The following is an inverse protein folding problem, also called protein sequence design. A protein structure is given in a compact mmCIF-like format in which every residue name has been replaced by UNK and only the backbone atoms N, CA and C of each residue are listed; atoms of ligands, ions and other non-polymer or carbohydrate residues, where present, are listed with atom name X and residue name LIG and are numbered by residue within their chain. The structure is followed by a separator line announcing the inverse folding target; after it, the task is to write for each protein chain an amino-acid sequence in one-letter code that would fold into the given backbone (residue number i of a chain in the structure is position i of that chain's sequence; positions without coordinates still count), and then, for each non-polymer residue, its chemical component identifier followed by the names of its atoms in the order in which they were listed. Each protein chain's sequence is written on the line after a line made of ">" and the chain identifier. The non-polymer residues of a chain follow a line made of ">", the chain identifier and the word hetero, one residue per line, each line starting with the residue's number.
data_IF_799890574254
#
_entry.id   IF_799890574254
#
_cell.length_a   1.000
_cell.length_b   1.000
_cell.length_c   1.000
_cell.angle_alpha   90.00
_cell.angle_beta   90.00
_cell.angle_gamma   90.00
#
_symmetry.space_group_name_H-M   'P 1'
#
loop_
_entity.id
_entity.type
_entity.pdbx_description
1 polymer ?
#
# COMPACT_ATOMS: atom_id res chain seq x y z
N UNK A 1 -10.74 8.87 46.87
CA UNK A 1 -10.00 9.04 45.92
C UNK A 1 -10.35 7.62 44.83
N UNK A 2 -10.94 7.82 44.22
CA UNK A 2 -10.67 6.61 43.41
C UNK A 2 -10.04 6.83 42.04
N UNK A 3 -9.30 5.75 42.36
CA UNK A 3 -8.01 5.24 41.69
C UNK A 3 -8.87 4.62 40.17
N UNK A 4 -8.42 5.78 38.91
CA UNK A 4 -9.23 4.39 37.31
C UNK A 4 -8.04 3.97 37.39
N UNK A 5 -8.38 2.79 36.66
CA UNK A 5 -7.24 1.76 36.38
C UNK A 5 -6.77 2.19 35.37
N UNK A 6 -5.83 2.27 34.81
CA UNK A 6 -5.06 2.79 33.36
C UNK A 6 -5.75 1.82 32.83
N UNK A 7 -6.03 1.65 31.62
CA UNK A 7 -6.50 1.00 30.24
C UNK A 7 -5.01 0.54 29.91
N UNK A 8 -4.87 -0.66 29.83
CA UNK A 8 -3.47 -1.09 28.89
C UNK A 8 -3.48 -1.16 27.53
N UNK A 9 -2.70 0.47 27.09
CA UNK A 9 -2.25 0.45 25.84
C UNK A 9 -2.08 -0.73 24.60
N UNK A 10 -2.42 -2.00 24.90
CA UNK A 10 -2.18 -3.35 24.15
C UNK A 10 -3.15 -3.65 23.23
N UNK A 11 -4.49 -3.22 23.84
CA UNK A 11 -5.21 -4.13 23.47
C UNK A 11 -6.35 -3.61 22.14
N UNK A 12 -5.26 -2.70 21.65
CA UNK A 12 -6.41 -1.65 20.29
C UNK A 12 -5.09 -2.01 19.25
N UNK A 13 -4.06 -2.57 19.61
CA UNK A 13 -3.35 -2.94 18.69
C UNK A 13 -3.08 -4.23 17.58
N UNK A 14 -3.54 -5.03 18.35
CA UNK A 14 -4.51 -6.00 17.19
C UNK A 14 -5.36 -5.92 16.41
N UNK A 15 -6.07 -5.11 16.34
CA UNK A 15 -7.49 -5.17 15.09
C UNK A 15 -7.08 -3.57 14.03
N UNK A 16 -5.87 -2.95 14.03
CA UNK A 16 -5.55 -1.87 12.75
C UNK A 16 -5.32 -2.42 11.55
N UNK A 17 -6.38 -1.98 10.59
CA UNK A 17 -5.95 -2.23 9.14
C UNK A 17 -5.13 -0.86 8.79
N UNK A 18 -3.84 -1.43 8.65
CA UNK A 18 -2.56 -0.11 8.04
C UNK A 18 -2.37 -0.60 6.87
N UNK A 19 -2.43 0.36 6.03
CA UNK A 19 -2.13 0.08 4.72
C UNK A 19 -0.27 0.66 4.73
N UNK A 20 0.60 -0.46 4.19
CA UNK A 20 1.87 0.43 4.08
C UNK A 20 2.55 0.28 2.77
N UNK A 21 3.26 1.25 2.65
CA UNK A 21 3.72 1.78 1.60
C UNK A 21 5.16 2.73 0.96
N UNK A 22 6.18 1.96 0.46
CA UNK A 22 7.54 2.80 0.39
C UNK A 22 7.90 2.86 -0.62
N UNK A 23 8.79 3.79 -1.10
CA UNK A 23 9.09 4.00 -2.68
C UNK A 23 10.92 4.44 -2.41
N UNK A 24 11.50 3.80 -2.97
CA UNK A 24 12.98 3.32 -2.76
C UNK A 24 13.63 3.79 -4.10
N UNK A 25 14.65 4.75 -4.47
CA UNK A 25 15.26 5.09 -5.09
C UNK A 25 16.91 4.37 -5.05
N UNK A 26 17.27 3.87 -6.01
CA UNK A 26 18.52 3.06 -5.43
C UNK A 26 19.40 3.30 -6.76
N UNK A 27 20.69 4.00 -6.06
CA UNK A 27 21.83 4.42 -6.96
C UNK A 27 22.61 3.18 -7.13
N UNK A 28 22.50 2.56 -8.61
CA UNK A 28 23.94 1.47 -8.73
C UNK A 28 24.59 2.10 -10.42
N UNK A 29 25.94 1.22 -10.77
CA UNK A 29 26.52 1.59 -11.75
C UNK A 29 25.98 0.78 -13.11
N UNK A 30 24.77 -0.01 -12.63
CA UNK A 30 24.39 -1.27 -13.68
C UNK A 30 22.57 -1.28 -13.76
N UNK A 31 21.79 -0.28 -13.87
CA UNK A 31 20.22 0.00 -13.40
C UNK A 31 19.61 -1.11 -13.83
N UNK A 32 20.11 -1.56 -15.37
CA UNK A 32 19.09 -2.80 -15.76
C UNK A 32 19.12 -3.96 -14.90
N UNK A 33 19.89 -4.36 -14.03
CA UNK A 33 20.01 -5.64 -13.13
C UNK A 33 19.13 -5.38 -12.19
N UNK A 34 18.81 -4.09 -11.62
CA UNK A 34 18.42 -3.65 -10.42
C UNK A 34 16.75 -4.21 -10.41
N UNK A 35 16.33 -4.09 -11.30
CA UNK A 35 14.64 -4.64 -11.12
C UNK A 35 14.57 -6.36 -11.14
N UNK A 36 15.19 -6.89 -11.86
CA UNK A 36 15.27 -8.49 -11.49
C UNK A 36 15.80 -9.09 -9.95
N UNK A 37 17.08 -8.46 -9.04
CA UNK A 37 17.57 -8.45 -8.15
C UNK A 37 16.67 -8.28 -6.76
N UNK A 38 15.63 -6.89 -7.49
CA UNK A 38 14.59 -6.50 -6.47
C UNK A 38 13.47 -7.60 -6.48
N UNK A 39 13.09 -8.30 -7.22
CA UNK A 39 12.09 -9.29 -7.84
C UNK A 39 12.45 -10.62 -6.57
N UNK A 40 14.02 -10.77 -6.56
CA UNK A 40 14.54 -12.38 -6.30
C UNK A 40 14.65 -11.75 -4.64
N UNK A 41 14.39 -10.41 -4.11
CA UNK A 41 14.76 -10.13 -2.98
C UNK A 41 13.39 -10.18 -2.37
N UNK A 42 12.68 -9.82 -3.01
CA UNK A 42 10.95 -9.43 -2.59
C UNK A 42 10.59 -11.29 -2.31
N UNK A 43 11.19 -12.08 -3.44
CA UNK A 43 10.49 -13.66 -3.18
C UNK A 43 11.29 -13.94 -1.85
N UNK A 44 12.47 -13.72 -1.72
CA UNK A 44 12.98 -13.78 -0.49
C UNK A 44 12.56 -13.74 0.69
N UNK A 45 11.57 -12.69 1.00
CA UNK A 45 10.78 -12.45 1.96
C UNK A 45 9.23 -12.53 1.97
N UNK A 46 8.99 -13.51 0.84
CA UNK A 46 7.56 -14.11 0.51
C UNK A 46 6.87 -12.99 0.27
N UNK A 47 7.15 -12.16 -0.69
CA UNK A 47 6.66 -11.47 -1.90
C UNK A 47 6.99 -11.71 -3.32
N UNK A 48 6.08 -10.82 -4.11
CA UNK A 48 6.11 -10.82 -5.22
C UNK A 48 6.34 -9.65 -5.55
N UNK A 49 6.43 -9.79 -7.35
CA UNK A 49 6.84 -8.94 -8.23
C UNK A 49 5.51 -8.52 -8.81
N UNK A 50 5.02 -7.20 -8.79
CA UNK A 50 3.53 -6.84 -9.45
C UNK A 50 3.61 -6.55 -10.86
N UNK A 51 4.93 -5.36 -10.95
CA UNK A 51 5.39 -4.56 -11.91
C UNK A 51 6.77 -4.62 -11.78
N UNK A 52 7.35 -4.82 -13.13
CA UNK A 52 8.70 -5.05 -13.53
C UNK A 52 9.06 -4.13 -15.17
N UNK A 53 10.01 -3.32 -14.94
CA UNK A 53 10.46 -2.73 -16.13
C UNK A 53 11.58 -2.67 -16.67
N UNK A 54 12.62 -2.13 -17.56
CA UNK A 54 14.41 -1.63 -17.11
C UNK A 54 14.73 -1.27 -16.26
N UNK A 55 13.96 -0.07 -15.82
CA UNK A 55 14.68 0.90 -14.73
C UNK A 55 14.17 0.74 -13.36
N UNK A 56 12.60 0.09 -13.04
CA UNK A 56 12.16 -0.09 -11.83
C UNK A 56 11.05 -1.08 -11.39
N UNK A 57 10.76 -1.82 -10.27
CA UNK A 57 10.29 -2.83 -9.67
C UNK A 57 9.20 -2.44 -9.14
N UNK A 58 8.12 -2.42 -8.95
CA UNK A 58 7.16 -2.74 -8.25
C UNK A 58 6.89 -3.91 -7.49
N UNK A 59 6.61 -4.21 -6.27
CA UNK A 59 7.09 -5.60 -5.10
C UNK A 59 5.76 -5.22 -4.36
N UNK A 60 5.21 -6.53 -4.02
CA UNK A 60 4.16 -6.85 -3.05
C UNK A 60 4.97 -7.59 -1.97
N UNK A 61 4.66 -7.44 -0.79
CA UNK A 61 5.68 -7.85 0.02
C UNK A 61 4.65 -7.99 1.42
N UNK A 62 4.50 -8.90 2.58
CA UNK A 62 3.50 -9.26 3.57
C UNK A 62 4.24 -7.74 4.15
N UNK A 63 3.04 -7.58 5.22
CA UNK A 63 3.59 -6.01 5.45
C UNK A 63 4.22 -6.30 7.11
N UNK A 64 3.97 -7.19 7.64
CA UNK A 64 5.26 -7.24 8.95
C UNK A 64 6.35 -7.86 8.22
N UNK A 65 6.84 -8.15 6.92
CA UNK A 65 8.23 -8.59 6.56
C UNK A 65 8.70 -7.08 5.69
N UNK A 66 7.93 -6.23 5.67
CA UNK A 66 7.94 -4.74 5.25
C UNK A 66 9.83 -4.67 5.75
N UNK A 67 9.94 -4.35 6.75
CA UNK A 67 11.23 -3.68 7.22
C UNK A 67 12.25 -4.42 7.15
N UNK A 68 12.30 -5.69 6.90
CA UNK A 68 12.95 -6.68 7.03
C UNK A 68 13.24 -6.68 5.59
N UNK A 69 12.67 -6.67 4.53
CA UNK A 69 12.83 -6.42 2.91
C UNK A 69 13.64 -5.01 2.72
N UNK A 70 13.29 -3.75 3.39
CA UNK A 70 13.87 -2.27 3.08
C UNK A 70 15.39 -2.30 3.91
N UNK A 71 15.35 -3.35 5.05
CA UNK A 71 16.61 -3.37 5.42
C UNK A 71 17.56 -4.06 4.59
N UNK A 72 16.82 -4.75 3.57
CA UNK A 72 18.28 -5.39 2.71
C UNK A 72 18.10 -4.92 1.31
N UNK A 73 17.31 -3.87 0.77
CA UNK A 73 17.77 -3.29 -0.35
C UNK A 73 19.06 -2.16 -0.53
N UNK A 74 19.76 -2.02 0.75
CA UNK A 74 21.37 -1.61 0.59
C UNK A 74 22.06 -2.14 -0.09
N UNK A 75 21.54 -3.44 -0.30
CA UNK A 75 22.53 -5.23 -0.65
C UNK A 75 22.21 -4.84 -2.49
N UNK A 76 21.05 -3.80 -3.06
CA UNK A 76 21.09 -4.02 -4.31
C UNK A 76 21.66 -2.69 -4.85
N UNK A 77 22.20 -2.06 -3.93
CA UNK A 77 22.77 -0.40 -4.15
C UNK A 77 22.44 0.46 -3.55
N UNK A 78 23.36 2.28 -3.99
CA UNK A 78 23.21 2.81 -2.43
C UNK A 78 22.35 3.48 -2.76
N UNK A 79 20.93 3.53 -1.82
CA UNK A 79 19.67 4.03 -1.52
C UNK A 79 20.17 5.36 -1.25
N UNK A 80 19.28 6.41 -2.18
CA UNK A 80 19.64 7.76 -2.97
C UNK A 80 18.10 8.33 -2.12
N UNK A 81 17.37 7.88 -2.12
CA UNK A 81 15.82 8.23 -1.20
C UNK A 81 15.28 7.21 -0.74
N UNK A 82 14.64 7.10 0.04
CA UNK A 82 13.54 6.72 0.52
C UNK A 82 12.76 6.91 1.37
N UNK A 83 11.44 6.61 1.34
CA UNK A 83 9.83 7.42 1.44
C UNK A 83 9.23 5.85 2.41
N UNK A 84 8.68 5.84 3.33
CA UNK A 84 7.87 4.70 3.87
C UNK A 84 6.76 5.69 4.66
N UNK A 85 5.37 5.50 4.08
CA UNK A 85 4.15 6.49 4.36
C UNK A 85 3.16 4.50 4.84
N UNK A 86 2.77 5.16 6.08
CA UNK A 86 1.68 4.20 6.87
C UNK A 86 0.11 4.71 7.24
N UNK A 87 -0.96 3.95 6.13
CA UNK A 87 -2.41 4.93 6.56
C UNK A 87 -3.26 3.95 6.98
N UNK A 88 -3.63 4.57 8.29
CA UNK A 88 -4.68 4.07 9.14
C UNK A 88 -5.89 3.61 8.61
N UNK A 89 -6.21 3.04 8.16
CA UNK A 89 -7.83 2.66 7.48
C UNK A 89 -8.81 1.58 7.97
N UNK A 90 -8.34 1.59 9.78
CA UNK A 90 -9.26 0.60 10.22
C UNK A 90 -11.09 1.35 10.12
N UNK A 91 -11.29 2.50 10.48
CA UNK A 91 -12.59 3.20 10.55
C UNK A 91 -13.19 2.42 9.03
N UNK A 92 -12.26 2.86 7.68
CA UNK A 92 -13.12 2.70 6.40
C UNK A 92 -13.50 1.16 6.02
N UNK A 93 -12.10 0.27 7.02
CA UNK A 93 -12.43 -1.23 6.55
C UNK A 93 -13.55 -1.55 7.60
N UNK A 94 -13.98 -1.18 9.25
CA UNK A 94 -15.09 -1.38 9.73
C UNK A 94 -16.65 -1.26 8.51
N UNK A 95 -16.63 0.37 8.50
CA UNK A 95 -17.62 0.70 7.52
C UNK A 95 -18.09 0.17 6.38
N UNK A 96 -17.04 0.35 5.65
CA UNK A 96 -17.67 -1.39 4.54
C UNK A 96 -17.92 -2.59 5.01
N UNK A 97 -17.05 -3.08 6.46
CA UNK A 97 -17.41 -4.57 6.90
C UNK A 97 -19.12 -4.43 7.18
N UNK A 98 -19.46 -3.38 7.83
CA UNK A 98 -20.72 -3.12 8.67
C UNK A 98 -22.00 -3.05 7.29
N UNK A 99 -21.52 -2.23 6.25
CA UNK A 99 -22.08 -1.49 4.96
C UNK A 99 -22.24 -3.20 4.24
N UNK A 100 -21.74 -3.44 3.96
CA UNK A 100 -21.72 -5.00 3.13
C UNK A 100 -22.63 -6.38 4.07
N UNK A 101 -22.35 -6.63 5.49
CA UNK A 101 -23.67 -7.36 6.11
C UNK A 101 -24.82 -6.67 6.44
N UNK A 102 -25.45 -5.16 6.39
CA UNK A 102 -26.51 -4.94 5.69
C UNK A 102 -26.96 -5.31 4.53
N UNK A 103 -26.11 -5.03 3.65
CA UNK A 103 -26.75 -5.62 1.90
C UNK A 103 -26.82 -6.77 2.08
N UNK A 104 -26.16 -8.08 2.79
CA UNK A 104 -26.27 -8.94 2.83
C UNK A 104 -27.66 -9.20 3.51
N UNK A 105 -27.79 -8.99 4.40
CA UNK A 105 -29.09 -9.31 5.40
C UNK A 105 -30.59 -8.43 4.01
N UNK A 106 -30.53 -7.21 3.89
CA UNK A 106 -31.33 -6.94 2.65
C UNK A 106 -31.46 -7.98 1.84
N UNK A 107 -30.34 -8.30 1.24
CA UNK A 107 -30.24 -9.35 -0.23
C UNK A 107 -31.18 -10.58 0.22
N UNK A 108 -31.16 -11.27 1.12
CA UNK A 108 -31.70 -12.27 2.11
C UNK A 108 -32.97 -12.16 2.08
N UNK A 109 -33.26 -11.11 2.70
CA UNK A 109 -34.98 -10.67 2.62
C UNK A 109 -35.70 -10.57 1.29
N UNK A 110 -35.15 -9.81 0.33
CA UNK A 110 -35.59 -9.82 -1.22
C UNK A 110 -35.53 -11.40 -1.42
N UNK A 111 -35.20 -12.35 -1.32
CA UNK A 111 -34.87 -13.39 -1.73
C UNK A 111 -36.24 -14.24 -1.08
N UNK A 112 -36.46 -13.89 0.45
CA UNK A 112 -37.86 -14.67 0.63
C UNK A 112 -38.80 -13.82 0.29
N UNK A 113 -38.81 -12.52 0.24
CA UNK A 113 -40.15 -11.69 -0.61
C UNK A 113 -40.29 -12.64 -2.32
N UNK A 114 -39.07 -12.91 -2.99
CA UNK A 114 -39.26 -13.59 -4.22
C UNK A 114 -40.26 -15.01 -4.09
N UNK A 115 -39.75 -15.48 -3.00
CA UNK A 115 -40.11 -16.52 -3.11
C UNK A 115 -41.62 -17.13 -2.58
N UNK A 116 -42.24 -15.74 -1.95
CA UNK A 116 -43.20 -15.47 -1.41
C UNK A 116 -44.56 -14.39 -2.70
N UNK A 117 -43.74 -14.28 -4.02
CA UNK A 117 -44.89 -13.61 -4.75
C UNK A 117 -45.81 -14.29 -5.65
N UNK A 118 -46.58 -13.85 -5.79
CA UNK A 118 -47.67 -14.79 -6.60
C UNK A 118 -47.69 -13.87 -7.65
N UNK A 119 -47.64 -12.98 -8.16
CA UNK A 119 -48.10 -12.42 -9.01
C UNK A 119 -46.78 -12.14 -9.61
N UNK A 120 -46.48 -12.26 -11.49
CA UNK A 120 -46.21 -11.58 -12.48
C UNK A 120 -45.10 -10.22 -12.19
N UNK A 121 -45.95 -9.72 -11.89
CA UNK A 121 -45.44 -8.45 -11.60
C UNK A 121 -44.55 -7.74 -9.93
N UNK A 122 -45.70 -8.30 -8.99
CA UNK A 122 -45.04 -8.42 -8.07
C UNK A 122 -42.97 -9.33 -8.29
N UNK A 123 -43.02 -10.76 -8.76
CA UNK A 123 -41.68 -11.35 -9.25
C UNK A 123 -40.64 -10.08 -9.88
N UNK A 124 -41.30 -9.78 -11.00
CA UNK A 124 -40.22 -8.80 -11.56
C UNK A 124 -39.82 -7.27 -10.74
N UNK A 125 -41.06 -7.06 -9.72
CA UNK A 125 -40.29 -5.93 -8.73
C UNK A 125 -39.58 -6.14 -8.12
N UNK A 126 -39.49 -7.43 -7.65
CA UNK A 126 -38.68 -7.68 -6.53
C UNK A 126 -37.74 -8.24 -6.87
N UNK A 127 -37.81 -9.09 -7.96
CA UNK A 127 -36.08 -9.17 -9.13
C UNK A 127 -35.55 -7.69 -9.10
N UNK A 128 -35.84 -6.58 -9.98
CA UNK A 128 -35.28 -5.61 -10.17
C UNK A 128 -34.35 -4.88 -9.02
N UNK A 129 -35.37 -5.19 -7.58
CA UNK A 129 -34.78 -4.74 -6.67
C UNK A 129 -33.48 -5.41 -6.25
N UNK A 130 -33.42 -6.87 -6.33
CA UNK A 130 -32.37 -7.86 -5.64
C UNK A 130 -31.01 -7.44 -6.81
N UNK A 131 -31.47 -7.41 -7.99
CA UNK A 131 -30.59 -6.99 -8.84
C UNK A 131 -29.55 -5.99 -8.64
N UNK A 132 -30.32 -4.93 -8.33
CA UNK A 132 -29.64 -3.67 -7.52
C UNK A 132 -28.76 -4.29 -6.39
N UNK A 133 -29.73 -4.51 -5.19
CA UNK A 133 -28.90 -4.88 -4.10
C UNK A 133 -27.51 -5.91 -3.92
N UNK A 134 -27.87 -6.93 -5.02
CA UNK A 134 -26.59 -7.67 -5.80
C UNK A 134 -25.48 -6.83 -6.45
N UNK A 135 -25.91 -5.97 -7.10
CA UNK A 135 -24.63 -4.99 -7.70
C UNK A 135 -23.88 -4.29 -6.66
N UNK A 136 -24.47 -3.72 -5.88
CA UNK A 136 -24.04 -2.82 -4.40
C UNK A 136 -23.53 -3.82 -3.42
N UNK A 137 -23.65 -4.58 -3.27
CA UNK A 137 -23.32 -5.89 -2.53
C UNK A 137 -21.92 -6.21 -2.84
N UNK A 138 -22.13 -6.57 -4.65
CA UNK A 138 -20.59 -7.34 -4.66
C UNK A 138 -19.70 -5.94 -4.96
N UNK A 139 -20.01 -4.69 -5.02
CA UNK A 139 -19.29 -3.48 -5.49
C UNK A 139 -18.63 -3.45 -3.99
N UNK A 140 -19.07 -3.63 -2.75
CA UNK A 140 -18.39 -3.15 -1.56
C UNK A 140 -17.70 -4.08 -1.57
N UNK A 141 -18.60 -5.50 -1.61
CA UNK A 141 -17.06 -6.60 -1.30
C UNK A 141 -16.03 -6.31 -1.86
N UNK A 142 -15.92 -6.23 -3.22
CA UNK A 142 -14.54 -6.10 -4.18
C UNK A 142 -13.65 -5.22 -3.57
N UNK A 143 -14.00 -3.73 -2.92
CA UNK A 143 -13.56 -3.03 -1.86
C UNK A 143 -12.80 -3.54 -0.70
N UNK A 144 -13.93 -3.91 -0.44
CA UNK A 144 -13.58 -4.89 1.04
C UNK A 144 -12.13 -5.60 0.88
N UNK A 145 -12.13 -6.55 -0.37
CA UNK A 145 -10.95 -7.34 -0.63
C UNK A 145 -9.96 -7.05 -0.83
N UNK A 146 -10.18 -5.58 -1.51
CA UNK A 146 -8.99 -5.05 -2.48
C UNK A 146 -8.36 -4.14 -1.14
N UNK A 147 -9.23 -3.64 0.29
CA UNK A 147 -8.44 -2.53 0.78
C UNK A 147 -7.86 -4.36 2.01
N UNK A 148 -7.74 -5.37 2.36
CA UNK A 148 -7.96 -6.02 2.84
C UNK A 148 -6.14 -7.13 2.42
N UNK A 149 -6.17 -6.28 0.78
CA UNK A 149 -5.00 -6.92 0.65
C UNK A 149 -4.15 -6.07 0.47
N UNK A 150 -4.47 -4.76 0.85
CA UNK A 150 -3.71 -3.50 0.75
C UNK A 150 -2.85 -3.63 2.19
N UNK A 151 -3.81 -3.66 3.08
CA UNK A 151 -3.87 -3.98 4.63
C UNK A 151 -2.48 -5.20 4.81
N UNK A 152 -2.57 -6.38 4.09
CA UNK A 152 -1.98 -7.78 4.56
C UNK A 152 -0.42 -7.52 3.74
N UNK A 153 -0.41 -6.74 2.41
CA UNK A 153 0.85 -6.38 1.68
C UNK A 153 1.09 -5.26 0.86
N UNK A 154 2.20 -4.65 2.09
CA UNK A 154 2.67 -3.68 1.40
C UNK A 154 3.25 -3.61 -0.05
N UNK A 155 3.63 -2.23 -0.30
CA UNK A 155 3.65 -2.30 -1.74
C UNK A 155 4.55 -1.54 -2.06
N UNK A 156 6.17 -2.12 -2.37
CA UNK A 156 7.27 -1.38 -2.70
C UNK A 156 7.43 -1.05 -4.41
N UNK A 157 7.45 0.41 -4.47
CA UNK A 157 8.13 0.88 -5.47
C UNK A 157 9.34 0.97 -5.61
N UNK A 158 10.33 0.09 -5.88
CA UNK A 158 12.31 0.58 -6.32
C UNK A 158 12.19 1.00 -7.80
N UNK A 159 13.18 2.16 -8.04
CA UNK A 159 13.83 2.77 -9.08
C UNK A 159 15.21 2.65 -9.20
N UNK A 160 15.28 2.53 -10.21
CA UNK A 160 16.67 2.24 -10.10
C UNK A 160 17.78 3.35 -11.19
N UNK A 161 18.55 4.13 -10.82
CA UNK A 161 19.46 4.83 -11.46
C UNK A 161 21.09 4.87 -11.44
N UNK A 162 21.49 5.67 -12.53
CA UNK A 162 23.27 5.63 -12.43
C UNK A 162 23.51 6.91 -11.24
N UNK A 163 24.76 6.54 -10.63
CA UNK A 163 24.84 8.05 -9.86
C UNK A 163 25.25 8.94 -10.59
N UNK A 164 24.68 10.28 -10.49
CA UNK A 164 25.02 11.47 -11.68
C UNK A 164 26.48 11.74 -10.84
N UNK A 165 27.15 11.58 -11.97
CA UNK A 165 28.93 12.29 -11.53
C UNK A 165 28.67 13.60 -11.89
N UNK A 166 29.54 14.27 -11.02
CA UNK A 166 29.66 16.23 -12.30
C UNK A 166 30.74 15.57 -13.10
N UNK A 167 30.41 16.55 -14.48
CA UNK A 167 31.59 16.40 -15.40
C UNK A 167 32.36 17.42 -14.92
N UNK A 168 33.25 17.23 -16.21
CA UNK A 168 34.51 18.56 -15.35
C UNK A 168 34.13 19.86 -15.60
N UNK A 169 32.85 20.46 -16.06
CA UNK A 169 32.21 21.57 -15.66
C UNK A 169 31.82 21.87 -14.24
N UNK A 170 31.25 20.57 -13.91
CA UNK A 170 30.34 20.47 -12.66
C UNK A 170 31.50 20.94 -11.39
N UNK A 171 32.83 19.95 -11.57
CA UNK A 171 34.02 19.82 -10.94
C UNK A 171 34.64 21.81 -10.91
N UNK A 172 34.42 22.70 -11.89
CA UNK A 172 35.07 23.65 -12.21
C UNK A 172 34.13 24.54 -11.16
N UNK A 173 32.55 24.37 -11.30
CA UNK A 173 31.55 25.54 -10.21
C UNK A 173 31.54 24.71 -9.00
N UNK A 174 31.70 23.50 -8.78
CA UNK A 174 31.78 23.17 -7.04
C UNK A 174 32.84 23.71 -6.48
N UNK A 175 34.25 24.13 -6.84
CA UNK A 175 35.83 24.49 -6.46
C UNK A 175 35.17 25.63 -6.17
N UNK A 176 34.85 26.59 -7.05
CA UNK A 176 34.28 27.91 -7.23
C UNK A 176 33.63 28.64 -6.14
N UNK A 177 32.49 27.34 -5.90
CA UNK A 177 31.53 27.69 -4.79
C UNK A 177 31.84 27.49 -3.40
N UNK A 178 33.24 26.47 -3.43
CA UNK A 178 34.08 26.38 -2.11
C UNK A 178 34.78 27.34 -1.47
N UNK A 179 35.51 28.12 -2.55
CA UNK A 179 36.44 28.85 -2.69
C UNK A 179 35.01 30.26 -2.05
N UNK A 180 34.32 30.75 -2.87
CA UNK A 180 33.45 31.72 -2.25
C UNK A 180 32.93 31.61 -0.74
N UNK A 181 32.21 30.44 -0.25
CA UNK A 181 32.13 30.43 0.68
C UNK A 181 33.05 30.46 1.95
N UNK A 182 34.49 30.19 1.59
CA UNK A 182 35.68 30.79 2.57
C UNK A 182 35.86 31.84 2.86
N UNK A 183 35.32 32.82 1.83
CA UNK A 183 35.28 34.39 1.30
C UNK A 183 34.17 35.67 2.21
N UNK A 184 33.56 34.75 2.37
CA UNK A 184 32.56 35.72 3.35
C UNK A 184 31.92 34.08 4.48
N UNK A 185 32.65 34.55 5.62
CA UNK A 185 31.96 34.03 7.16
C UNK A 185 31.41 35.32 7.41
N UNK A 186 29.64 35.20 7.82
CA UNK A 186 29.66 35.98 8.11
C UNK A 186 29.02 35.34 9.59
N UNK A 187 29.26 35.89 11.10
CA UNK A 187 28.95 35.14 12.45
C UNK A 187 27.11 35.62 12.91
#
# INVERSE_FOLDING_TARGET
>A
MMSVPGEAPGALETNRSIIRTARVEVEREDPDRGPAQAVSLAKAHGGYAQRVTSESATVRVPAERLDGFLGAVPGLGKVARQTVSADDVTESHLDLKVRLANLERVRERYLELLQRAVTVEDTLRVEKELERVTAEYESLKARLEALENQVALATVSLEFQRPVRPGPVGWVFYGLGKAVKWLFVWD
#
